data_IF_959130064747
#
_entry.id   IF_959130064747
#
_cell.length_a   1.000
_cell.length_b   1.000
_cell.length_c   1.000
_cell.angle_alpha   90.00
_cell.angle_beta   90.00
_cell.angle_gamma   90.00
#
_symmetry.space_group_name_H-M   'P 1'
#
loop_
_entity.id
_entity.type
_entity.pdbx_description
1 polymer ?
#
# COMPACT_ATOMS: atom_id res chain seq x y z
N UNK A 1 -14.67 -66.56 31.92
CA UNK A 1 -15.19 -66.08 30.59
C UNK A 1 -15.09 -66.91 29.37
N UNK A 2 -16.27 -67.08 28.93
CA UNK A 2 -15.81 -68.04 27.49
C UNK A 2 -15.39 -67.29 26.37
N UNK A 3 -15.03 -67.94 25.52
CA UNK A 3 -14.07 -68.00 24.41
C UNK A 3 -15.00 -66.21 23.23
N UNK A 4 -16.31 -66.54 23.49
CA UNK A 4 -17.31 -65.46 22.72
C UNK A 4 -17.08 -64.21 23.34
N UNK A 5 -16.71 -64.45 24.78
CA UNK A 5 -16.57 -63.11 25.16
C UNK A 5 -15.62 -62.41 24.69
N UNK A 6 -14.12 -62.98 24.64
CA UNK A 6 -13.23 -62.41 24.18
C UNK A 6 -13.27 -62.11 22.70
N UNK A 7 -13.68 -62.81 21.92
CA UNK A 7 -13.96 -62.89 20.55
C UNK A 7 -14.85 -61.23 19.96
N UNK A 8 -16.05 -61.04 21.24
CA UNK A 8 -16.71 -60.00 20.80
C UNK A 8 -16.29 -58.74 21.80
N UNK A 9 -15.74 -58.73 22.59
CA UNK A 9 -14.56 -57.85 22.85
C UNK A 9 -13.11 -57.18 21.47
N UNK A 10 -12.83 -58.00 21.09
CA UNK A 10 -11.57 -57.87 20.11
C UNK A 10 -12.71 -57.24 18.59
N UNK A 11 -13.44 -57.25 18.40
CA UNK A 11 -14.51 -56.83 17.05
C UNK A 11 -14.90 -55.28 17.29
N UNK A 12 -15.20 -55.16 19.04
CA UNK A 12 -15.46 -53.92 19.18
C UNK A 12 -14.91 -52.70 19.47
N UNK A 13 -13.43 -53.26 19.67
CA UNK A 13 -11.82 -52.58 20.10
C UNK A 13 -11.63 -52.29 18.48
N UNK A 14 -11.75 -53.40 17.87
CA UNK A 14 -10.69 -52.81 16.13
C UNK A 14 -11.48 -51.91 15.35
N UNK A 15 -13.29 -52.01 15.69
CA UNK A 15 -13.96 -51.02 14.95
C UNK A 15 -13.85 -49.48 15.22
N UNK A 16 -13.70 -49.54 17.19
CA UNK A 16 -13.55 -48.36 17.41
C UNK A 16 -12.65 -47.32 16.97
N UNK A 17 -11.05 -48.00 17.17
CA UNK A 17 -10.02 -48.11 16.48
C UNK A 17 -9.98 -47.38 14.77
N UNK A 18 -10.53 -47.93 14.20
CA UNK A 18 -10.69 -47.64 13.09
C UNK A 18 -11.40 -46.47 12.38
N UNK A 19 -12.60 -46.05 13.35
CA UNK A 19 -13.25 -44.76 13.50
C UNK A 19 -12.50 -43.51 14.09
N UNK A 20 -11.54 -44.23 15.09
CA UNK A 20 -10.76 -43.15 15.48
C UNK A 20 -9.26 -42.45 14.44
N UNK A 21 -8.81 -43.29 13.85
CA UNK A 21 -7.85 -43.57 12.67
C UNK A 21 -8.76 -42.38 11.29
N UNK A 22 -9.74 -43.02 10.85
CA UNK A 22 -10.50 -42.52 9.92
C UNK A 22 -11.21 -41.12 10.46
N UNK A 23 -11.26 -40.81 11.41
CA UNK A 23 -11.83 -38.97 12.46
C UNK A 23 -10.49 -38.31 12.51
N UNK A 24 -9.19 -38.90 12.91
CA UNK A 24 -8.28 -38.23 12.67
C UNK A 24 -7.40 -37.92 10.80
N UNK A 25 -7.35 -38.83 9.87
CA UNK A 25 -7.10 -38.27 8.75
C UNK A 25 -7.88 -37.31 8.04
N UNK A 26 -9.25 -37.46 8.47
CA UNK A 26 -10.15 -36.45 7.80
C UNK A 26 -10.01 -35.06 8.40
N UNK A 27 -9.68 -34.99 9.82
CA UNK A 27 -9.46 -33.83 10.27
C UNK A 27 -7.97 -33.38 10.01
N UNK A 28 -7.20 -33.85 9.86
CA UNK A 28 -6.35 -33.81 9.33
C UNK A 28 -5.97 -32.95 7.52
N UNK A 29 -6.85 -33.68 6.88
CA UNK A 29 -6.68 -33.36 5.56
C UNK A 29 -7.91 -31.70 5.57
N UNK A 30 -9.03 -31.64 6.35
CA UNK A 30 -9.70 -30.41 6.36
C UNK A 30 -8.68 -29.66 7.02
N UNK A 31 -8.04 -29.88 8.03
CA UNK A 31 -7.37 -28.26 8.86
C UNK A 31 -6.46 -28.00 7.43
N UNK A 32 -5.55 -28.97 6.98
CA UNK A 32 -4.83 -28.14 6.17
C UNK A 32 -5.01 -26.97 4.91
N UNK A 33 -6.39 -27.84 4.13
CA UNK A 33 -7.60 -27.13 3.73
C UNK A 33 -7.77 -25.75 4.10
N UNK A 34 -8.08 -25.87 5.09
CA UNK A 34 -8.88 -24.52 5.98
C UNK A 34 -7.65 -23.52 6.13
N UNK A 35 -6.72 -23.94 7.27
CA UNK A 35 -5.11 -22.83 7.33
C UNK A 35 -5.19 -22.34 5.65
N UNK A 36 -4.70 -23.03 4.28
CA UNK A 36 -4.80 -22.64 3.35
C UNK A 36 -5.56 -21.54 2.91
N UNK A 37 -7.20 -21.59 2.91
CA UNK A 37 -8.10 -20.63 2.83
C UNK A 37 -7.98 -19.38 3.72
N UNK A 38 -7.44 -19.78 4.82
CA UNK A 38 -7.15 -18.79 5.97
C UNK A 38 -6.02 -18.01 5.58
N UNK A 39 -5.17 -17.93 4.73
CA UNK A 39 -3.56 -17.59 4.57
C UNK A 39 -4.05 -16.52 3.28
N UNK A 40 -5.04 -17.71 2.42
CA UNK A 40 -5.44 -16.62 1.29
C UNK A 40 -6.09 -15.45 1.41
N UNK A 41 -7.02 -15.82 2.28
CA UNK A 41 -8.06 -14.67 2.55
C UNK A 41 -7.24 -13.64 3.48
N UNK A 42 -6.25 -13.93 4.24
CA UNK A 42 -5.53 -12.95 5.05
C UNK A 42 -4.19 -11.95 4.70
N UNK A 43 -4.13 -13.21 3.39
CA UNK A 43 -2.77 -11.96 2.06
C UNK A 43 -4.11 -10.80 1.56
N UNK A 44 -5.05 -11.31 1.31
CA UNK A 44 -6.11 -10.53 0.35
C UNK A 44 -6.20 -9.26 1.23
N UNK A 45 -6.71 -9.17 2.30
CA UNK A 45 -7.06 -8.51 3.54
C UNK A 45 -6.10 -7.57 3.70
N UNK A 46 -4.60 -8.05 3.94
CA UNK A 46 -3.39 -7.52 4.02
C UNK A 46 -2.99 -6.59 2.83
N UNK A 47 -3.53 -7.17 1.65
CA UNK A 47 -3.02 -6.58 0.39
C UNK A 47 -4.08 -5.27 0.22
N UNK A 48 -5.63 -5.68 0.64
CA UNK A 48 -6.36 -4.13 0.66
C UNK A 48 -6.10 -3.28 1.65
N UNK A 49 -5.76 -3.56 2.70
CA UNK A 49 -5.30 -2.77 4.00
C UNK A 49 -4.01 -1.58 3.43
N UNK A 50 -2.64 -2.67 2.92
CA UNK A 50 -1.64 -1.67 2.21
C UNK A 50 -2.40 -1.14 1.03
N UNK A 51 -3.27 -1.57 -0.06
CA UNK A 51 -3.50 -0.38 -1.01
C UNK A 51 -4.31 0.78 0.04
N UNK A 52 -4.77 0.97 0.93
CA UNK A 52 -5.67 2.01 1.40
C UNK A 52 -4.34 2.93 1.95
N UNK A 53 -3.49 2.22 2.30
CA UNK A 53 -2.26 2.81 2.99
C UNK A 53 -1.57 3.71 1.70
N UNK A 54 -1.22 2.65 0.88
CA UNK A 54 -0.94 3.99 -0.55
C UNK A 54 -1.20 4.99 -0.86
N UNK A 55 -2.53 4.52 -1.40
CA UNK A 55 -3.51 6.01 -1.51
C UNK A 55 -3.44 7.03 -0.66
N UNK A 56 -3.16 6.91 0.86
CA UNK A 56 -3.27 7.58 1.92
C UNK A 56 -1.73 8.33 1.52
N UNK A 57 -0.76 7.66 1.38
CA UNK A 57 0.61 7.90 1.13
C UNK A 57 0.83 8.98 0.20
N UNK A 58 0.07 8.96 -0.86
CA UNK A 58 0.19 9.85 -1.94
C UNK A 58 -0.51 10.77 -1.84
N UNK A 59 -1.69 11.00 -1.36
CA UNK A 59 -2.18 12.56 -0.63
C UNK A 59 -1.68 13.07 0.27
N UNK A 60 -0.80 12.39 1.16
CA UNK A 60 0.15 12.94 2.03
C UNK A 60 1.37 13.77 1.45
N UNK A 61 1.48 13.30 0.21
CA UNK A 61 2.80 13.49 -0.90
C UNK A 61 2.00 14.43 -1.46
N UNK A 62 1.08 15.01 -1.90
CA UNK A 62 0.74 16.08 -2.33
C UNK A 62 0.59 17.25 -1.24
N UNK A 63 0.14 16.98 -0.17
CA UNK A 63 0.02 17.92 0.70
C UNK A 63 1.25 18.22 1.20
N UNK A 64 2.53 17.41 1.37
CA UNK A 64 3.81 17.85 1.64
C UNK A 64 4.22 18.95 0.35
N UNK A 65 4.21 18.69 -0.62
CA UNK A 65 4.51 19.76 -1.63
C UNK A 65 3.96 21.06 -1.42
N UNK A 66 2.76 20.70 -0.97
CA UNK A 66 2.01 22.16 -1.30
C UNK A 66 2.39 23.50 0.62
N UNK A 67 2.59 22.02 1.35
CA UNK A 67 3.85 22.92 2.45
C UNK A 67 4.90 23.30 2.03
N UNK A 68 5.74 22.73 1.42
CA UNK A 68 6.96 23.25 1.02
C UNK A 68 6.71 24.52 -0.05
N UNK A 69 5.75 24.62 -1.26
CA UNK A 69 5.75 25.95 -1.45
C UNK A 69 4.73 27.61 -0.86
N UNK A 70 4.27 26.56 0.32
CA UNK A 70 4.66 27.49 1.72
C UNK A 70 5.82 28.16 2.24
N UNK A 71 6.07 27.25 2.43
CA UNK A 71 7.34 27.06 3.36
C UNK A 71 8.36 28.28 2.66
N UNK A 72 8.69 27.80 0.96
CA UNK A 72 9.37 28.99 0.07
C UNK A 72 9.20 29.48 -0.53
N UNK A 73 7.97 29.99 -1.08
CA UNK A 73 7.20 31.07 -1.78
C UNK A 73 6.74 31.79 -0.90
N UNK A 74 6.46 31.90 0.44
CA UNK A 74 5.53 32.60 1.11
C UNK A 74 6.27 32.71 2.55
N UNK A 75 7.36 31.89 2.59
CA UNK A 75 8.25 32.01 4.05
C UNK A 75 7.36 31.69 5.30
N UNK A 76 6.37 31.27 5.33
CA UNK A 76 5.94 30.09 6.56
C UNK A 76 6.66 29.67 7.67
N UNK A 77 6.91 30.13 8.92
CA UNK A 77 7.18 29.40 9.84
C UNK A 77 6.47 28.18 9.97
N UNK A 78 6.92 27.11 9.51
CA UNK A 78 6.17 25.66 9.38
C UNK A 78 7.88 24.82 9.19
N UNK A 79 7.39 23.83 10.29
CA UNK A 79 8.43 22.50 10.25
C UNK A 79 8.54 21.87 8.51
N UNK A 80 9.74 21.44 8.05
CA UNK A 80 10.21 21.22 6.67
C UNK A 80 9.53 19.38 6.79
N UNK A 81 8.09 19.20 6.61
CA UNK A 81 8.42 18.12 6.53
C UNK A 81 8.89 16.91 5.55
N UNK A 82 9.14 15.60 5.88
CA UNK A 82 9.88 14.36 5.54
C UNK A 82 9.19 14.08 4.38
N UNK A 83 9.44 13.68 3.14
CA UNK A 83 8.90 13.67 1.81
C UNK A 83 8.43 11.77 2.34
N UNK A 84 6.77 11.89 2.12
CA UNK A 84 6.24 10.47 2.19
C UNK A 84 6.02 9.26 1.22
N UNK A 85 7.29 10.03 0.03
CA UNK A 85 7.22 9.39 -1.29
C UNK A 85 8.00 7.96 -1.30
N UNK A 86 9.33 7.75 -0.04
CA UNK A 86 9.96 6.81 0.08
C UNK A 86 8.92 5.28 0.62
N UNK A 87 8.07 6.14 1.49
CA UNK A 87 7.00 5.36 1.73
C UNK A 87 5.83 4.74 0.74
N UNK A 88 5.44 5.23 -0.22
CA UNK A 88 4.86 4.67 -1.19
C UNK A 88 5.68 4.02 -2.53
N UNK A 89 6.75 3.77 -2.19
CA UNK A 89 7.73 3.00 -3.61
C UNK A 89 7.76 1.59 -2.43
N UNK A 90 8.15 2.04 -1.21
CA UNK A 90 8.52 0.90 -0.09
C UNK A 90 6.62 -0.41 -0.23
N UNK A 91 5.59 0.39 -0.27
CA UNK A 91 4.14 -0.28 -0.36
C UNK A 91 4.28 -1.04 -1.71
N UNK A 92 4.42 0.01 -2.29
CA UNK A 92 4.07 -0.64 -4.13
C UNK A 92 5.34 -1.81 -4.36
N UNK A 93 6.63 -1.57 -3.81
CA UNK A 93 7.72 -2.55 -4.27
C UNK A 93 7.00 -3.81 -3.92
N UNK A 94 6.42 -4.14 -2.61
CA UNK A 94 6.00 -4.94 -1.99
C UNK A 94 4.38 -5.88 -2.90
N UNK A 95 3.80 -4.56 -2.99
CA UNK A 95 2.00 -5.34 -2.56
C UNK A 95 1.90 -5.10 -4.16
N UNK A 96 2.28 -3.99 -4.80
CA UNK A 96 1.70 -3.35 -5.93
C UNK A 96 2.88 -3.02 -6.95
N UNK A 97 3.64 -3.89 -7.86
CA UNK A 97 4.66 -3.38 -8.17
C UNK A 97 4.55 -2.85 -9.55
N UNK A 98 3.38 -3.27 -10.54
CA UNK A 98 2.60 -2.80 -11.61
C UNK A 98 2.84 -1.23 -11.38
N UNK A 99 3.16 -0.05 -9.91
CA UNK A 99 2.91 1.44 -9.90
C UNK A 99 3.93 1.26 -9.86
N UNK A 100 5.42 0.79 -9.90
CA UNK A 100 6.62 1.58 -9.43
C UNK A 100 7.37 2.95 -10.41
N UNK A 101 6.89 2.16 -11.96
CA UNK A 101 7.55 2.60 -12.99
C UNK A 101 6.96 4.30 -12.75
N UNK A 102 5.35 4.34 -12.11
CA UNK A 102 4.81 5.80 -12.25
C UNK A 102 5.14 6.80 -10.80
N UNK A 103 5.28 5.66 -10.05
CA UNK A 103 5.71 6.48 -8.56
C UNK A 103 7.95 7.30 -9.26
N UNK A 104 8.09 6.28 -9.85
CA UNK A 104 9.35 7.00 -10.08
C UNK A 104 9.33 8.18 -10.92
N UNK A 105 8.20 8.08 -11.61
CA UNK A 105 8.09 9.63 -13.07
C UNK A 105 7.12 10.57 -11.81
N UNK A 106 6.41 9.98 -11.31
CA UNK A 106 6.32 11.02 -9.99
C UNK A 106 7.18 11.89 -9.41
N UNK A 107 8.29 11.51 -8.61
CA UNK A 107 9.67 11.53 -8.07
C UNK A 107 10.26 12.66 -8.87
N UNK A 108 10.09 12.05 -10.43
CA UNK A 108 11.11 12.78 -11.40
C UNK A 108 10.76 14.12 -11.50
N UNK A 109 9.21 14.23 -11.54
CA UNK A 109 8.38 15.22 -11.48
C UNK A 109 8.45 16.13 -10.87
N UNK A 110 8.38 15.77 -9.35
CA UNK A 110 7.91 16.33 -7.79
C UNK A 110 9.28 17.03 -7.61
N UNK A 111 10.44 16.55 -7.82
CA UNK A 111 11.86 16.66 -7.44
C UNK A 111 12.12 18.21 -8.36
N UNK A 112 11.48 18.19 -9.82
CA UNK A 112 11.77 18.88 -10.53
C UNK A 112 11.10 20.40 -10.14
N UNK A 113 10.01 20.12 -10.26
CA UNK A 113 9.57 21.39 -8.82
C UNK A 113 9.66 21.66 -7.89
N UNK A 114 9.88 20.93 -6.95
CA UNK A 114 10.63 21.06 -5.82
C UNK A 114 12.21 22.23 -5.90
N UNK A 115 13.15 21.67 -6.58
CA UNK A 115 14.26 22.63 -7.20
C UNK A 115 13.79 23.59 -7.80
N UNK A 116 12.35 23.94 -8.57
CA UNK A 116 12.14 25.37 -9.07
C UNK A 116 11.95 26.12 -7.55
N UNK A 117 10.93 25.65 -6.58
CA UNK A 117 10.06 25.98 -5.09
C UNK A 117 12.06 26.50 -4.48
N UNK A 118 13.23 25.88 -4.62
CA UNK A 118 14.22 26.47 -3.65
C UNK A 118 14.56 27.76 -4.67
N UNK A 119 14.64 27.27 -6.18
CA UNK A 119 15.27 28.91 -6.84
C UNK A 119 14.49 29.99 -6.40
N UNK A 120 13.03 29.98 -6.56
CA UNK A 120 12.07 31.05 -6.02
C UNK A 120 12.26 31.56 -4.71
N UNK A 121 12.51 30.35 -3.60
CA UNK A 121 13.14 31.01 -1.94
C UNK A 121 14.28 31.77 -1.95
N UNK A 122 15.12 31.72 -3.34
CA UNK A 122 16.47 32.54 -3.47
C UNK A 122 15.77 34.05 -3.36
N UNK A 123 14.84 34.34 -4.88
CA UNK A 123 14.15 35.41 -5.26
C UNK A 123 13.80 36.51 -3.94
N UNK A 124 12.79 35.37 -3.21
CA UNK A 124 12.02 35.95 -2.35
C UNK A 124 13.10 36.56 -1.00
N UNK A 125 13.98 35.69 -0.55
CA UNK A 125 15.61 36.17 0.05
C UNK A 125 15.54 37.24 -0.17
N UNK A 126 15.99 37.47 -1.57
CA UNK A 126 16.51 38.91 -2.14
C UNK A 126 15.51 39.71 -2.40
N UNK A 127 14.12 39.44 -2.24
CA UNK A 127 13.60 40.97 -1.69
C UNK A 127 12.81 41.27 -2.94
N UNK A 128 12.71 39.98 -3.81
CA UNK A 128 12.16 39.93 -4.99
C UNK A 128 10.17 40.38 -4.97
N UNK A 129 9.54 41.10 -6.10
CA UNK A 129 8.01 41.07 -5.93
C UNK A 129 7.55 40.12 -5.51
N UNK A 130 6.29 39.53 -5.00
CA UNK A 130 5.54 38.24 -5.14
C UNK A 130 4.79 37.77 -6.33
N UNK A 131 4.85 38.59 -7.13
CA UNK A 131 4.60 38.46 -8.66
C UNK A 131 5.66 37.66 -9.27
N UNK A 132 6.94 38.20 -9.17
CA UNK A 132 8.19 37.72 -9.52
C UNK A 132 8.44 36.59 -9.04
N UNK A 133 7.89 36.49 -7.93
CA UNK A 133 8.49 34.97 -7.00
C UNK A 133 7.16 33.58 -7.55
N UNK A 134 6.26 34.39 -7.79
CA UNK A 134 5.33 32.92 -8.41
C UNK A 134 5.44 32.68 -10.22
N UNK A 135 6.09 33.92 -10.45
CA UNK A 135 5.76 33.85 -12.22
C UNK A 135 6.26 32.40 -12.61
N UNK A 136 5.39 31.49 -13.42
CA UNK A 136 5.68 30.47 -13.77
C UNK A 136 5.17 29.43 -13.10
N UNK A 137 4.63 29.54 -11.64
CA UNK A 137 4.04 28.14 -10.56
C UNK A 137 3.42 27.43 -11.63
N UNK A 138 2.16 27.45 -12.23
CA UNK A 138 1.66 26.78 -13.48
C UNK A 138 2.07 25.93 -13.59
N UNK A 139 3.06 26.21 -14.81
CA UNK A 139 3.80 25.55 -15.83
C UNK A 139 4.77 24.62 -15.21
N UNK A 140 5.48 25.07 -14.44
CA UNK A 140 5.91 24.20 -13.25
C UNK A 140 5.55 22.56 -12.61
N UNK A 141 4.08 23.43 -12.08
CA UNK A 141 3.66 22.30 -10.71
C UNK A 141 2.54 21.22 -11.89
N UNK A 142 1.82 21.83 -12.81
CA UNK A 142 0.90 20.95 -13.92
C UNK A 142 1.63 19.86 -14.55
N UNK A 143 2.94 19.14 -14.58
CA UNK A 143 3.50 18.24 -15.29
C UNK A 143 3.76 17.11 -13.46
N UNK A 144 3.70 17.61 -12.56
CA UNK A 144 3.54 16.87 -11.81
C UNK A 144 2.13 16.30 -11.62
N UNK A 145 1.45 17.57 -11.28
CA UNK A 145 -0.37 17.15 -10.43
C UNK A 145 -1.09 16.28 -11.58
N UNK A 146 -0.77 16.46 -13.13
CA UNK A 146 -1.18 15.33 -14.06
C UNK A 146 -0.81 14.20 -13.87
N UNK A 147 0.38 14.17 -13.56
CA UNK A 147 1.11 12.36 -13.01
C UNK A 147 0.06 11.71 -11.98
N UNK A 148 0.33 12.84 -10.88
CA UNK A 148 -0.72 12.36 -9.94
C UNK A 148 -2.32 11.92 -10.21
N UNK A 149 -3.07 12.84 -10.61
CA UNK A 149 -4.18 12.30 -10.89
C UNK A 149 -4.08 11.09 -11.95
N UNK A 150 -3.23 11.09 -13.03
CA UNK A 150 -3.42 9.91 -13.52
C UNK A 150 -3.06 8.29 -12.89
N UNK A 151 -2.15 8.68 -11.82
CA UNK A 151 -1.74 7.57 -11.08
C UNK A 151 -2.83 7.31 -10.45
N UNK A 152 -3.93 8.29 -9.50
CA UNK A 152 -4.83 7.99 -8.67
C UNK A 152 -5.43 7.22 -9.71
N UNK A 153 -6.10 7.99 -10.97
CA UNK A 153 -6.86 7.42 -11.92
C UNK A 153 -6.68 5.70 -11.98
N UNK A 154 -5.48 5.31 -12.51
CA UNK A 154 -4.96 4.04 -12.25
C UNK A 154 -5.24 2.92 -11.28
N UNK A 155 -4.72 3.88 -9.93
CA UNK A 155 -5.81 3.23 -8.90
C UNK A 155 -7.05 2.83 -8.52
N UNK A 156 -7.74 3.72 -9.29
CA UNK A 156 -9.19 3.38 -9.13
C UNK A 156 -9.66 2.20 -9.91
N UNK A 157 -8.87 2.29 -10.86
CA UNK A 157 -9.57 1.38 -11.75
C UNK A 157 -8.96 0.04 -11.02
N UNK A 158 -7.89 0.08 -11.18
CA UNK A 158 -7.28 -1.45 -10.38
C UNK A 158 -8.35 -1.74 -9.03
N UNK A 159 -8.31 -0.56 -8.31
CA UNK A 159 -9.83 -1.32 -7.19
C UNK A 159 -10.53 -1.69 -7.65
N UNK A 160 -11.33 -1.41 -8.69
CA UNK A 160 -12.61 -1.64 -10.12
C UNK A 160 -12.32 -3.24 -9.91
N UNK A 161 -10.95 -3.68 -10.25
CA UNK A 161 -10.76 -5.03 -10.73
C UNK A 161 -10.93 -5.88 -9.96
N UNK A 162 -9.47 -5.75 -8.87
CA UNK A 162 -9.09 -6.01 -7.76
C UNK A 162 -9.95 -6.81 -6.37
N UNK A 163 -10.95 -5.60 -6.21
CA UNK A 163 -11.52 -5.52 -4.59
C UNK A 163 -13.37 -5.39 -5.27
N UNK A 164 -13.47 -5.50 -5.99
CA UNK A 164 -15.00 -5.53 -6.64
C UNK A 164 -15.55 -6.68 -7.22
#
# INVERSE_FOLDING_TARGET
MSREAIIAAAVSAAGSAILLFLGALLNHLTSSARYRRQQIAEKEKRRAEKFEELIAVLFEFNQWLDTLGNIYLFGRNIEEPISPLPRADAIAAVYFPSFRKKLLALDQKSNAYYLWLLQRAQLRLAGKSMDEVCAGRGEQFTPYYQLFLDLIDDLHDFADREFR
#
